data_IF_005055778509
#
_entry.id   IF_005055778509
#
_cell.length_a   1.000
_cell.length_b   1.000
_cell.length_c   1.000
_cell.angle_alpha   90.00
_cell.angle_beta   90.00
_cell.angle_gamma   90.00
#
_symmetry.space_group_name_H-M   'P 1'
#
loop_
_entity.id
_entity.type
_entity.pdbx_description
1 polymer ?
#
# COMPACT_ATOMS: atom_id res chain seq x y z
N UNK A 1 52.62 -23.22 -2.93
CA UNK A 1 51.38 -23.32 -4.36
C UNK A 1 49.82 -23.57 -3.34
N UNK A 2 49.54 -24.47 -2.28
CA UNK A 2 48.70 -24.71 -1.81
C UNK A 2 47.99 -23.56 -1.18
N UNK A 3 48.32 -22.58 -0.30
CA UNK A 3 47.74 -21.29 0.11
C UNK A 3 47.36 -20.18 -0.88
N UNK A 4 48.42 -20.38 -2.01
CA UNK A 4 47.62 -19.48 -2.66
C UNK A 4 46.34 -19.81 -3.46
N UNK A 5 46.31 -21.07 -4.06
CA UNK A 5 45.29 -21.76 -4.36
C UNK A 5 43.69 -21.68 -3.29
N UNK A 6 43.74 -21.93 -1.86
CA UNK A 6 43.30 -21.82 -0.97
C UNK A 6 42.34 -20.48 -0.72
N UNK A 7 43.55 -19.34 -0.97
CA UNK A 7 43.14 -17.83 -1.39
C UNK A 7 42.15 -17.64 -2.64
N UNK A 8 42.74 -18.29 -3.68
CA UNK A 8 41.72 -17.99 -4.81
C UNK A 8 40.71 -18.68 -4.86
N UNK A 9 40.28 -19.70 -4.45
CA UNK A 9 39.09 -20.76 -3.80
C UNK A 9 38.06 -20.14 -3.20
N UNK A 10 38.74 -19.49 -1.95
CA UNK A 10 37.77 -18.36 -0.79
C UNK A 10 37.18 -17.30 -2.00
N UNK A 11 38.35 -16.85 -2.59
CA UNK A 11 37.92 -15.59 -3.50
C UNK A 11 36.97 -15.88 -4.16
N UNK A 12 36.85 -17.11 -5.07
CA UNK A 12 35.96 -17.22 -5.97
C UNK A 12 34.39 -17.70 -5.57
N UNK A 13 34.67 -18.46 -4.20
CA UNK A 13 33.07 -18.57 -3.61
C UNK A 13 32.72 -17.07 -3.07
N UNK A 14 33.04 -16.45 -2.39
CA UNK A 14 32.66 -14.54 -2.09
C UNK A 14 32.32 -14.73 -3.01
N UNK A 15 33.11 -14.54 -4.65
CA UNK A 15 32.41 -13.93 -5.37
C UNK A 15 31.05 -14.31 -6.08
N UNK A 16 31.03 -15.61 -6.05
CA UNK A 16 29.86 -16.32 -6.37
C UNK A 16 28.23 -15.86 -5.35
N UNK A 17 28.50 -15.95 -4.18
CA UNK A 17 27.80 -15.96 -3.54
C UNK A 17 27.38 -13.89 -3.64
N UNK A 18 28.12 -13.26 -3.79
CA UNK A 18 27.92 -11.99 -3.74
C UNK A 18 27.02 -11.67 -5.30
N UNK A 19 27.63 -12.54 -6.08
CA UNK A 19 26.36 -12.47 -7.85
C UNK A 19 24.99 -13.45 -7.20
N UNK A 20 25.24 -14.29 -6.83
CA UNK A 20 23.83 -14.57 -6.53
C UNK A 20 22.96 -13.58 -5.42
N UNK A 21 23.66 -13.26 -4.69
CA UNK A 21 23.25 -12.10 -3.42
C UNK A 21 22.61 -11.04 -4.84
N UNK A 22 23.38 -10.67 -5.19
CA UNK A 22 22.82 -9.50 -6.22
C UNK A 22 22.03 -9.76 -7.08
N UNK A 23 22.06 -10.83 -7.92
CA UNK A 23 21.04 -11.68 -9.07
C UNK A 23 19.48 -11.48 -7.99
N UNK A 24 19.55 -12.14 -7.27
CA UNK A 24 18.12 -12.37 -6.52
C UNK A 24 17.41 -11.20 -5.72
N UNK A 25 18.74 -9.83 -5.49
CA UNK A 25 17.97 -8.99 -4.71
C UNK A 25 17.51 -7.83 -6.23
N UNK A 26 18.39 -8.03 -7.18
CA UNK A 26 18.23 -7.08 -8.48
C UNK A 26 16.45 -7.99 -8.87
N UNK A 27 16.72 -9.29 -9.09
CA UNK A 27 14.77 -9.53 -8.96
C UNK A 27 14.26 -9.50 -8.05
N UNK A 28 14.03 -9.35 -7.26
CA UNK A 28 12.82 -9.16 -5.92
C UNK A 28 12.87 -7.61 -6.40
N UNK A 29 13.65 -6.73 -6.23
CA UNK A 29 13.59 -5.51 -6.80
C UNK A 29 12.18 -4.92 -7.96
N UNK A 30 12.57 -5.88 -8.78
CA UNK A 30 12.06 -5.20 -10.38
C UNK A 30 10.61 -6.22 -10.16
N UNK A 31 10.56 -6.97 -9.75
CA UNK A 31 9.53 -7.72 -9.20
C UNK A 31 8.30 -7.24 -8.05
N UNK A 32 9.26 -6.72 -7.30
CA UNK A 32 8.21 -6.14 -5.77
C UNK A 32 9.05 -4.91 -5.70
N UNK A 33 9.86 -4.33 -4.77
CA UNK A 33 10.05 -3.33 -4.10
C UNK A 33 10.35 -2.08 -4.63
N UNK A 34 10.58 -2.29 -6.32
CA UNK A 34 10.45 -0.68 -7.55
C UNK A 34 8.85 -0.48 -7.58
N UNK A 35 8.07 -1.42 -7.67
CA UNK A 35 6.74 -1.65 -8.30
C UNK A 35 6.25 -0.28 -7.33
N UNK A 36 5.24 0.90 -8.54
CA UNK A 36 4.91 1.59 -8.08
C UNK A 36 3.82 1.84 -6.67
N UNK A 37 3.72 2.57 -5.58
CA UNK A 37 2.67 1.93 -4.59
C UNK A 37 0.99 2.55 -5.09
N UNK A 38 0.09 2.66 -4.61
CA UNK A 38 -1.12 3.04 -4.40
C UNK A 38 -1.10 3.90 -3.54
N UNK A 39 -1.44 5.11 -3.33
CA UNK A 39 -1.16 6.25 -2.57
C UNK A 39 -2.85 6.75 -2.08
N UNK A 40 -3.37 6.70 -1.36
CA UNK A 40 -4.49 6.71 -0.52
C UNK A 40 -4.31 7.72 0.73
N UNK A 41 -5.01 8.80 0.05
CA UNK A 41 -5.35 10.23 1.12
C UNK A 41 -6.61 10.32 1.71
N UNK A 42 -7.10 9.87 3.17
CA UNK A 42 -8.26 10.08 3.30
C UNK A 42 -8.00 11.43 4.16
N UNK A 43 -9.84 12.35 4.14
CA UNK A 43 -9.68 13.02 4.85
C UNK A 43 -11.15 13.49 5.60
N UNK A 44 -11.53 13.68 7.05
CA UNK A 44 -12.34 13.77 7.65
C UNK A 44 -13.04 14.95 7.35
N UNK A 45 -14.10 15.27 6.85
CA UNK A 45 -14.89 16.83 6.83
C UNK A 45 -16.40 16.41 7.44
N UNK A 46 -16.82 15.31 7.81
CA UNK A 46 -18.24 14.57 8.48
C UNK A 46 -18.51 15.80 9.90
N UNK A 47 -17.79 16.74 9.92
CA UNK A 47 -17.90 17.25 11.50
C UNK A 47 -18.06 16.31 12.65
N UNK A 48 -17.91 15.37 12.62
CA UNK A 48 -17.77 13.98 13.27
C UNK A 48 -16.27 14.02 13.37
N UNK A 49 -15.65 12.71 14.56
CA UNK A 49 -15.13 12.26 14.54
C UNK A 49 -15.15 10.68 14.02
N UNK A 50 -14.27 10.21 13.22
CA UNK A 50 -14.76 8.84 12.76
C UNK A 50 -14.08 7.57 13.69
N UNK A 51 -15.11 6.83 13.85
CA UNK A 51 -14.18 5.92 15.24
C UNK A 51 -13.72 4.43 14.82
N UNK A 52 -14.31 4.52 13.42
CA UNK A 52 -14.03 3.27 12.90
C UNK A 52 -13.59 3.25 11.26
N UNK A 53 -12.59 3.08 10.76
CA UNK A 53 -12.25 3.56 9.37
C UNK A 53 -11.83 2.25 8.61
N UNK A 54 -12.03 1.74 7.51
CA UNK A 54 -11.54 0.42 7.49
C UNK A 54 -11.89 0.95 5.54
N UNK A 55 -10.73 0.34 4.95
CA UNK A 55 -9.98 0.67 3.35
C UNK A 55 -9.89 -0.96 3.06
N UNK A 56 -11.29 -1.88 2.32
CA UNK A 56 -11.01 -3.01 1.50
C UNK A 56 -10.71 -2.45 0.46
N UNK A 57 -9.34 -3.60 0.17
CA UNK A 57 -8.94 -4.01 -1.05
C UNK A 57 -8.76 -4.39 -2.05
N UNK A 58 -9.65 -5.00 -3.40
CA UNK A 58 -9.59 -6.26 -3.78
C UNK A 58 -8.68 -6.00 -5.28
N UNK A 59 -7.41 -6.72 -5.29
CA UNK A 59 -6.23 -7.17 -6.04
C UNK A 59 -6.27 -8.62 -6.43
N UNK A 60 -5.89 -8.97 -7.94
CA UNK A 60 -5.66 -10.21 -8.66
C UNK A 60 -6.53 -11.58 -7.66
N UNK A 61 -7.58 -11.17 -7.63
CA UNK A 61 -8.56 -12.12 -6.09
C UNK A 61 -8.34 -12.22 -5.28
N UNK A 62 -7.83 -11.86 -4.92
CA UNK A 62 -7.30 -11.50 -3.23
C UNK A 62 -8.08 -9.79 -2.35
N UNK A 63 -8.85 -10.36 -1.35
CA UNK A 63 -9.12 -8.91 -0.87
C UNK A 63 -8.28 -8.54 0.53
N UNK A 64 -8.06 -7.94 0.51
CA UNK A 64 -7.20 -7.26 2.23
C UNK A 64 -8.27 -6.33 2.96
N UNK A 65 -8.17 -6.11 4.40
CA UNK A 65 -8.59 -5.31 4.57
C UNK A 65 -7.64 -4.06 5.36
N UNK A 66 -7.57 -3.07 5.07
CA UNK A 66 -6.85 -2.45 6.10
C UNK A 66 -7.64 -0.93 7.16
N UNK A 67 -7.47 -1.05 8.81
CA UNK A 67 -7.80 -1.02 9.65
C UNK A 67 -6.88 0.68 9.64
N UNK A 68 -7.79 1.81 10.50
CA UNK A 68 -6.81 2.83 10.96
C UNK A 68 -7.50 2.53 12.21
N UNK A 69 -6.16 3.83 12.70
CA UNK A 69 -6.46 4.88 13.98
C UNK A 69 -8.04 5.51 13.95
N UNK A 70 -8.51 5.86 14.85
CA UNK A 70 -9.82 7.25 14.95
C UNK A 70 -9.61 8.45 14.23
N UNK A 71 -10.24 9.09 13.32
CA UNK A 71 -9.77 9.74 12.78
C UNK A 71 -10.72 11.29 12.78
N UNK A 72 -10.24 11.93 13.90
CA UNK A 72 -10.81 13.40 14.08
C UNK A 72 -11.77 14.76 12.84
N UNK A 73 -12.13 14.95 12.91
CA UNK A 73 -12.91 16.13 12.05
C UNK A 73 -11.66 17.06 11.53
N UNK A 74 -11.60 17.69 10.28
CA UNK A 74 -10.47 18.20 9.53
C UNK A 74 -8.88 17.03 9.73
N UNK A 75 -8.95 16.38 9.97
CA UNK A 75 -7.67 15.63 10.06
C UNK A 75 -7.67 14.90 8.68
N UNK A 76 -6.52 14.46 8.04
CA UNK A 76 -5.71 13.91 6.90
C UNK A 76 -5.20 12.39 7.69
N UNK A 77 -5.49 11.74 6.76
CA UNK A 77 -4.43 10.26 7.03
C UNK A 77 -4.29 9.54 5.76
N UNK A 78 -2.58 9.06 5.84
CA UNK A 78 -2.10 9.19 3.96
C UNK A 78 -2.05 7.81 4.49
N UNK A 79 -2.20 6.35 3.74
CA UNK A 79 -1.57 5.31 3.43
C UNK A 79 -0.99 4.74 2.19
N UNK A 80 0.15 4.00 1.81
CA UNK A 80 0.09 3.21 0.89
C UNK A 80 0.34 1.57 0.46
N UNK A 81 -0.18 1.38 -0.17
CA UNK A 81 -0.02 -0.01 -0.33
C UNK A 81 0.21 -0.83 -1.80
N UNK A 82 0.39 -2.05 -1.95
CA UNK A 82 0.88 -2.72 -2.81
C UNK A 82 -0.69 -3.22 -4.04
N UNK A 83 -0.42 -2.99 -5.08
CA UNK A 83 -1.65 -3.93 -5.69
C UNK A 83 -0.91 -4.46 -6.79
N UNK A 84 -1.23 -6.32 -7.26
CA UNK A 84 -0.94 -6.32 -8.54
C UNK A 84 -1.81 -6.61 -9.71
N UNK A 85 -1.38 -5.49 -10.44
CA UNK A 85 -2.12 -4.59 -11.37
C UNK A 85 -3.29 -3.93 -11.09
N UNK A 86 -4.45 -4.50 -11.61
CA UNK A 86 -5.60 -3.53 -11.36
C UNK A 86 -6.41 -4.40 -10.32
N UNK A 87 -7.54 -3.26 -9.79
CA UNK A 87 -8.12 -3.61 -8.56
C UNK A 87 -9.31 -2.59 -8.20
N UNK A 88 -9.88 -2.96 -6.87
CA UNK A 88 -10.98 -1.97 -6.89
C UNK A 88 -10.50 -1.77 -4.82
N UNK A 89 -11.01 -0.79 -4.73
CA UNK A 89 -11.19 -0.34 -3.51
C UNK A 89 -12.60 -0.03 -2.76
N UNK A 90 -13.09 -0.06 -1.32
CA UNK A 90 -14.04 0.02 -1.22
C UNK A 90 -14.04 0.73 0.63
N UNK A 91 -14.32 2.39 0.63
CA UNK A 91 -13.69 2.89 1.99
C UNK A 91 -14.90 3.02 3.15
N UNK A 92 -15.02 2.57 4.41
CA UNK A 92 -16.04 2.06 5.05
C UNK A 92 -15.58 3.44 6.12
N UNK A 93 -16.64 4.11 6.59
CA UNK A 93 -16.29 5.18 7.62
C UNK A 93 -17.57 5.24 8.70
N UNK A 94 -16.88 4.32 10.08
CA UNK A 94 -18.29 4.50 11.27
C UNK A 94 -18.07 5.98 11.70
N UNK A 95 -19.36 7.15 11.87
CA UNK A 95 -18.69 8.29 12.40
C UNK A 95 -18.84 8.34 13.94
N UNK A 96 -18.85 8.67 14.82
CA UNK A 96 -18.96 8.94 16.29
C UNK A 96 -20.42 8.46 16.50
N UNK A 97 -21.54 9.15 15.95
CA UNK A 97 -22.80 8.90 16.31
C UNK A 97 -23.74 7.27 16.04
N UNK A 98 -22.53 6.67 15.63
CA UNK A 98 -22.88 5.12 15.11
C UNK A 98 -23.48 5.21 13.62
N UNK A 99 -23.24 6.10 12.89
CA UNK A 99 -23.58 5.91 11.69
C UNK A 99 -22.71 6.50 10.54
N UNK A 100 -22.96 4.75 9.95
CA UNK A 100 -21.73 4.18 8.89
C UNK A 100 -21.75 4.73 7.46
N UNK A 101 -20.74 5.09 6.75
CA UNK A 101 -20.83 5.75 5.33
C UNK A 101 -19.81 4.65 4.68
N UNK A 102 -20.25 4.12 3.42
CA UNK A 102 -19.78 3.22 2.88
C UNK A 102 -20.14 3.28 1.47
N UNK A 103 -20.10 4.05 0.70
CA UNK A 103 -20.01 4.92 -0.64
C UNK A 103 -18.53 5.13 -1.21
N UNK A 104 -17.77 5.24 -0.21
CA UNK A 104 -16.21 5.31 -1.19
C UNK A 104 -15.92 4.01 -1.91
N UNK A 105 -15.38 3.87 -2.86
CA UNK A 105 -15.47 3.04 -3.92
C UNK A 105 -14.58 3.70 -5.05
N UNK A 106 -13.77 2.68 -5.68
CA UNK A 106 -13.11 3.35 -6.93
C UNK A 106 -11.91 2.03 -7.64
N UNK A 107 -11.44 2.59 -8.88
CA UNK A 107 -10.49 2.02 -9.37
C UNK A 107 -9.53 1.95 -8.90
N UNK A 108 -8.23 1.17 -8.77
CA UNK A 108 -6.89 1.32 -8.29
C UNK A 108 -5.65 0.69 -9.22
N UNK A 109 -4.98 1.21 -9.36
CA UNK A 109 -3.51 0.52 -10.05
C UNK A 109 -2.29 0.93 -9.46
N UNK A 110 -1.12 0.10 -9.45
CA UNK A 110 0.12 0.90 -9.59
C UNK A 110 0.64 1.82 -9.78
N UNK A 111 0.53 2.60 -8.92
CA UNK A 111 1.08 4.24 -8.92
C UNK A 111 -0.30 5.58 -8.87
N UNK A 112 -1.33 4.81 -8.41
CA UNK A 112 -2.32 5.64 -8.48
C UNK A 112 -1.96 6.82 -6.92
N UNK A 113 -2.66 7.91 -7.28
CA UNK A 113 -3.22 8.55 -6.06
C UNK A 113 -4.65 8.89 -5.79
N UNK A 114 -5.20 7.83 -4.68
CA UNK A 114 -6.26 8.57 -4.56
C UNK A 114 -6.81 9.01 -3.35
N UNK A 115 -7.50 10.48 -3.57
CA UNK A 115 -8.03 11.20 -2.46
C UNK A 115 -9.72 10.81 -2.14
N UNK A 116 -9.69 10.36 -1.05
CA UNK A 116 -10.97 10.54 -0.22
C UNK A 116 -11.29 11.10 0.74
N UNK A 117 -12.80 12.02 0.59
CA UNK A 117 -12.93 12.86 1.39
C UNK A 117 -14.23 12.71 2.30
N UNK A 118 -14.21 11.82 3.68
CA UNK A 118 -15.32 12.07 4.12
C UNK A 118 -16.22 12.80 4.67
N UNK A 119 -17.51 13.07 3.99
CA UNK A 119 -18.57 13.96 4.55
C UNK A 119 -19.23 13.10 5.31
N UNK A 120 -20.23 14.40 5.86
CA UNK A 120 -21.64 13.76 6.86
C UNK A 120 -22.62 12.92 5.82
N UNK A 121 -22.57 12.93 4.72
CA UNK A 121 -23.87 12.52 3.66
C UNK A 121 -22.96 11.29 2.55
N UNK A 122 -21.96 11.51 2.50
CA UNK A 122 -21.03 10.23 2.00
C UNK A 122 -19.55 10.70 1.64
N UNK A 123 -19.21 10.11 0.29
CA UNK A 123 -17.40 10.10 0.77
C UNK A 123 -17.58 10.79 -1.50
N UNK A 124 -16.60 11.31 -1.27
CA UNK A 124 -16.03 12.37 -2.59
C UNK A 124 -14.99 11.49 -3.09
N UNK A 125 -14.42 10.68 -3.83
CA UNK A 125 -13.56 10.08 -4.61
C UNK A 125 -12.98 10.62 -5.36
N UNK A 126 -11.21 10.91 -5.43
CA UNK A 126 -11.21 11.27 -6.76
C UNK A 126 -9.80 10.60 -7.32
N UNK A 127 -9.31 10.07 -8.26
CA UNK A 127 -8.26 8.83 -8.41
C UNK A 127 -7.09 9.95 -9.52
N UNK A 128 -6.17 9.67 -9.17
CA UNK A 128 -5.43 10.58 -10.37
C UNK A 128 -4.30 9.38 -10.42
N UNK A 129 -3.10 9.66 -11.37
CA UNK A 129 -2.07 8.51 -12.47
C UNK A 129 -1.06 9.69 -11.86
#
# INVERSE_FOLDING_TARGET
>A
MTRVKQIWIVFLIIISLMISFFAGALTAGFNYWFQPLVHVQISNHSGQTIRQLKLQVQTAGVQHEIFFQPLENNKTIETQFFVQGEGGYRLEATLANGQTISEGQGYIESGYTVKEVVRANGITSTASY
#
